data_IF_990778435520
#
_entry.id   IF_990778435520
#
_cell.length_a   1.000
_cell.length_b   1.000
_cell.length_c   1.000
_cell.angle_alpha   90.00
_cell.angle_beta   90.00
_cell.angle_gamma   90.00
#
_symmetry.space_group_name_H-M   'P 1'
#
loop_
_entity.id
_entity.type
_entity.pdbx_description
1 polymer ?
#
# COMPACT_ATOMS: atom_id res chain seq x y z
N UNK A 1 40.21 22.68 73.22
CA UNK A 1 39.22 21.60 73.89
C UNK A 1 39.59 19.42 73.94
N UNK A 2 39.75 19.40 74.58
CA UNK A 2 39.85 17.99 74.77
C UNK A 2 38.58 17.58 74.79
N UNK A 3 38.57 16.35 74.61
CA UNK A 3 37.83 15.17 75.64
C UNK A 3 37.28 13.92 74.41
N UNK A 4 38.39 13.20 74.43
CA UNK A 4 37.86 11.29 73.96
C UNK A 4 37.21 11.25 75.58
N UNK A 5 36.04 10.07 75.17
CA UNK A 5 36.26 8.77 75.29
C UNK A 5 35.20 7.65 74.32
N UNK A 6 35.20 6.26 74.26
CA UNK A 6 36.03 5.49 75.12
C UNK A 6 35.91 3.93 74.34
N UNK A 7 36.94 3.19 74.79
CA UNK A 7 37.26 2.01 73.96
C UNK A 7 36.46 0.51 75.55
N UNK A 8 36.11 -0.23 75.04
CA UNK A 8 36.11 -1.68 76.00
C UNK A 8 35.79 -2.66 75.04
N UNK A 9 36.91 -3.45 75.77
CA UNK A 9 37.01 -4.77 74.91
C UNK A 9 36.34 -5.73 75.58
N UNK A 10 36.01 -6.82 75.04
CA UNK A 10 35.83 -8.65 75.53
C UNK A 10 36.25 -9.25 73.92
N UNK A 11 37.04 -10.11 74.05
CA UNK A 11 36.97 -11.02 74.63
C UNK A 11 35.86 -12.60 73.85
N UNK A 12 36.14 -13.60 73.50
CA UNK A 12 37.31 -14.85 73.12
C UNK A 12 36.93 -15.41 71.83
N UNK A 13 38.64 -16.05 72.07
CA UNK A 13 38.40 -17.65 71.26
C UNK A 13 37.39 -18.46 71.63
N UNK A 14 37.20 -19.42 70.39
CA UNK A 14 36.65 -21.00 71.40
C UNK A 14 35.83 -21.49 70.09
N UNK A 15 36.47 -22.22 69.25
CA UNK A 15 35.66 -23.48 68.68
C UNK A 15 34.87 -24.08 68.14
N UNK A 16 34.99 -24.46 66.89
CA UNK A 16 34.16 -25.67 66.30
C UNK A 16 32.21 -25.38 66.53
N UNK A 17 31.76 -25.63 65.07
CA UNK A 17 30.89 -26.78 64.95
C UNK A 17 30.69 -26.16 63.80
N UNK A 18 30.63 -27.77 62.64
CA UNK A 18 29.77 -28.00 62.02
C UNK A 18 28.14 -27.41 61.32
N UNK A 19 28.19 -27.07 60.27
CA UNK A 19 26.75 -26.82 59.78
C UNK A 19 26.85 -27.92 58.53
N UNK A 20 25.69 -28.22 58.28
CA UNK A 20 25.66 -29.24 57.06
C UNK A 20 24.95 -28.36 56.23
N UNK A 21 25.13 -28.66 54.72
CA UNK A 21 24.77 -28.22 53.67
C UNK A 21 23.51 -28.94 53.57
N UNK A 22 22.42 -28.45 53.78
CA UNK A 22 20.89 -29.36 53.63
C UNK A 22 20.78 -28.99 52.08
N UNK A 23 19.97 -30.20 51.51
CA UNK A 23 19.90 -29.68 49.98
C UNK A 23 19.12 -29.11 49.24
N UNK A 24 18.95 -28.26 48.61
CA UNK A 24 18.51 -26.74 48.28
C UNK A 24 17.25 -27.36 47.83
N UNK A 25 16.28 -27.32 47.99
CA UNK A 25 14.76 -27.68 47.66
C UNK A 25 14.54 -27.49 46.47
N UNK A 26 14.71 -28.09 45.28
CA UNK A 26 14.10 -28.32 44.01
C UNK A 26 12.79 -28.13 44.18
N UNK A 27 12.04 -26.79 43.85
CA UNK A 27 10.54 -26.73 43.43
C UNK A 27 10.45 -28.05 42.88
N UNK A 28 9.27 -29.31 43.20
CA UNK A 28 8.96 -30.20 42.58
C UNK A 28 8.00 -29.47 41.74
N UNK A 29 8.29 -29.77 40.23
CA UNK A 29 7.64 -29.34 39.09
C UNK A 29 5.79 -29.93 39.36
N UNK A 30 5.11 -28.32 39.10
CA UNK A 30 3.76 -28.61 38.82
C UNK A 30 3.35 -28.52 37.95
N UNK A 31 2.37 -29.43 37.25
CA UNK A 31 1.92 -29.19 36.18
C UNK A 31 0.34 -27.83 36.15
N UNK A 32 0.39 -26.97 35.43
CA UNK A 32 -0.71 -25.77 35.14
C UNK A 32 -1.83 -26.33 34.85
N UNK A 33 -2.38 -25.70 35.43
CA UNK A 33 -4.40 -26.24 35.80
C UNK A 33 -5.11 -24.77 35.30
N UNK A 34 -4.53 -24.28 34.33
CA UNK A 34 -4.76 -22.48 33.83
C UNK A 34 -4.12 -22.36 32.38
N UNK A 35 -4.82 -21.81 31.61
CA UNK A 35 -4.11 -21.86 30.18
C UNK A 35 -3.37 -21.37 29.74
N UNK A 36 -3.11 -19.94 30.58
CA UNK A 36 -2.18 -19.29 30.77
C UNK A 36 -0.36 -20.14 31.06
N UNK A 37 -0.61 -21.17 31.69
CA UNK A 37 0.94 -21.78 32.44
C UNK A 37 0.87 -22.88 31.26
N UNK A 38 -0.71 -23.61 30.47
CA UNK A 38 -0.42 -24.47 29.64
C UNK A 38 0.26 -24.42 27.93
N UNK A 39 -0.10 -23.13 27.85
CA UNK A 39 0.62 -22.26 26.74
C UNK A 39 2.23 -22.39 26.44
N UNK A 40 2.72 -22.39 28.01
CA UNK A 40 4.06 -22.11 28.35
C UNK A 40 4.53 -23.28 28.85
N UNK A 41 3.89 -24.25 28.84
CA UNK A 41 4.51 -25.62 29.42
C UNK A 41 5.19 -26.79 28.05
N UNK A 42 6.14 -27.78 28.50
CA UNK A 42 7.13 -28.35 27.62
C UNK A 42 7.51 -27.72 26.56
N UNK A 43 8.36 -28.22 25.59
CA UNK A 43 8.28 -29.51 25.37
C UNK A 43 8.78 -30.60 26.46
N UNK A 44 7.64 -31.26 26.79
CA UNK A 44 7.48 -32.59 27.37
C UNK A 44 9.16 -33.40 26.43
N UNK A 45 9.37 -34.32 27.47
CA UNK A 45 10.28 -35.07 26.82
C UNK A 45 10.61 -36.18 25.64
N UNK A 46 8.60 -36.47 25.26
CA UNK A 46 8.58 -37.09 24.63
C UNK A 46 7.87 -36.76 23.67
N UNK A 47 7.42 -35.46 23.61
CA UNK A 47 6.64 -34.44 22.44
C UNK A 47 6.86 -34.44 21.13
N UNK A 48 6.07 -33.89 20.18
CA UNK A 48 6.16 -34.17 18.76
C UNK A 48 6.34 -35.10 18.15
N UNK A 49 7.66 -35.36 17.09
CA UNK A 49 8.13 -36.34 16.64
C UNK A 49 8.55 -37.37 17.61
N UNK A 50 9.27 -36.81 18.41
CA UNK A 50 10.20 -37.54 19.46
C UNK A 50 9.06 -38.40 20.53
N UNK A 51 7.63 -38.62 20.19
CA UNK A 51 6.99 -39.93 20.65
C UNK A 51 7.10 -41.32 20.16
N UNK A 52 7.21 -41.86 20.94
CA UNK A 52 7.82 -43.13 21.01
C UNK A 52 6.84 -43.96 22.23
N UNK A 53 5.81 -44.73 21.81
CA UNK A 53 4.47 -45.22 22.81
C UNK A 53 5.60 -46.79 24.08
N UNK A 54 6.73 -47.40 23.43
CA UNK A 54 7.42 -48.14 24.42
C UNK A 54 8.23 -47.54 25.18
N UNK A 55 9.10 -46.50 24.74
CA UNK A 55 9.88 -45.29 25.12
C UNK A 55 8.74 -44.18 26.36
N UNK A 56 7.67 -44.45 26.40
CA UNK A 56 6.72 -43.61 27.63
C UNK A 56 6.27 -44.59 28.52
N UNK A 57 5.68 -45.86 28.11
CA UNK A 57 5.49 -46.88 28.79
C UNK A 57 7.06 -47.46 29.84
N UNK A 58 8.16 -47.61 29.06
CA UNK A 58 9.06 -47.26 30.60
C UNK A 58 9.56 -46.50 31.04
N UNK A 59 8.98 -45.29 30.77
CA UNK A 59 8.70 -44.13 31.85
C UNK A 59 8.31 -44.14 33.05
N UNK A 60 6.76 -44.93 32.53
CA UNK A 60 5.70 -45.25 33.59
C UNK A 60 6.00 -45.92 34.51
N UNK A 61 6.74 -47.06 33.77
CA UNK A 61 7.00 -48.22 34.84
C UNK A 61 7.70 -48.00 36.07
N UNK A 62 8.37 -46.97 35.91
CA UNK A 62 9.48 -46.49 37.01
C UNK A 62 8.82 -45.86 38.04
N UNK A 63 7.47 -45.12 37.73
CA UNK A 63 6.79 -44.77 38.72
C UNK A 63 5.93 -45.51 39.49
N UNK A 64 6.32 -44.55 41.00
CA UNK A 64 5.57 -45.51 42.10
C UNK A 64 4.19 -45.80 42.09
N UNK A 65 4.03 -46.82 42.95
CA UNK A 65 2.17 -47.20 42.42
C UNK A 65 1.32 -46.09 43.76
N UNK A 66 0.43 -46.56 43.82
CA UNK A 66 -0.58 -45.15 43.96
C UNK A 66 -0.25 -43.85 44.19
N UNK A 67 -0.33 -43.52 43.13
CA UNK A 67 -0.19 -42.24 42.73
C UNK A 67 -1.23 -41.47 42.66
N UNK A 68 -1.53 -40.17 43.40
CA UNK A 68 -2.78 -39.72 43.07
C UNK A 68 -3.01 -39.23 41.50
N UNK A 69 -3.91 -39.20 41.25
CA UNK A 69 -4.52 -38.35 39.78
C UNK A 69 -3.73 -36.85 39.29
N UNK A 70 -2.90 -35.87 40.44
CA UNK A 70 -2.75 -34.63 40.32
C UNK A 70 -1.15 -35.49 39.90
N UNK A 71 -0.72 -36.24 40.86
CA UNK A 71 1.36 -36.30 40.51
C UNK A 71 1.23 -37.53 39.18
N UNK A 72 0.42 -38.45 39.13
CA UNK A 72 0.31 -38.89 37.75
C UNK A 72 0.33 -37.62 36.59
N UNK A 73 -0.70 -36.93 36.71
CA UNK A 73 -1.07 -36.01 35.67
C UNK A 73 0.82 -34.46 35.71
N UNK A 74 0.94 -34.36 36.88
CA UNK A 74 2.56 -33.83 36.65
C UNK A 74 3.29 -34.78 35.74
N UNK A 75 3.41 -36.10 36.07
CA UNK A 75 4.55 -36.93 35.13
C UNK A 75 4.41 -37.22 33.82
N UNK A 76 2.77 -37.07 33.60
CA UNK A 76 2.46 -37.09 32.14
C UNK A 76 2.65 -35.61 31.14
N UNK A 77 2.50 -34.63 32.14
CA UNK A 77 3.00 -33.60 30.93
C UNK A 77 4.50 -32.93 31.01
N UNK A 78 5.07 -33.84 31.73
CA UNK A 78 6.77 -33.98 31.40
C UNK A 78 7.14 -35.00 30.77
N UNK A 79 6.40 -35.86 30.08
CA UNK A 79 6.61 -36.69 29.50
C UNK A 79 6.11 -35.98 27.83
N UNK A 80 4.98 -35.91 27.73
CA UNK A 80 4.21 -35.35 26.63
C UNK A 80 3.50 -33.88 26.26
N UNK A 81 3.84 -33.04 27.11
CA UNK A 81 3.30 -31.38 26.93
C UNK A 81 3.62 -31.33 25.36
N UNK A 82 3.05 -30.68 24.70
CA UNK A 82 3.45 -30.25 23.40
C UNK A 82 3.99 -28.94 23.54
N UNK A 83 4.93 -28.39 22.50
CA UNK A 83 5.62 -26.93 22.57
C UNK A 83 4.40 -26.04 22.22
N UNK A 84 3.59 -25.63 22.96
CA UNK A 84 2.26 -24.56 22.07
C UNK A 84 3.08 -22.91 22.11
N UNK A 85 3.75 -23.00 23.19
CA UNK A 85 4.65 -21.68 23.39
C UNK A 85 5.02 -21.27 21.81
N UNK A 86 6.37 -22.14 21.06
CA UNK A 86 6.65 -21.63 20.32
C UNK A 86 5.64 -21.59 18.64
N UNK A 87 4.11 -21.79 18.87
CA UNK A 87 2.94 -21.66 17.73
C UNK A 87 2.22 -20.43 18.15
N UNK A 88 2.78 -19.96 19.30
CA UNK A 88 2.16 -18.83 19.88
C UNK A 88 3.26 -17.59 19.50
N UNK A 89 4.20 -17.73 19.50
CA UNK A 89 4.68 -16.55 19.41
C UNK A 89 5.07 -16.68 17.51
N UNK A 90 4.94 -17.37 17.02
CA UNK A 90 4.71 -17.31 15.58
C UNK A 90 3.41 -16.61 15.04
N UNK A 91 2.29 -16.97 15.40
CA UNK A 91 1.08 -16.39 15.69
C UNK A 91 0.78 -15.40 16.08
N UNK A 92 1.41 -14.93 17.38
CA UNK A 92 1.38 -13.32 17.15
C UNK A 92 2.48 -12.60 16.17
N UNK A 93 3.16 -13.27 15.49
CA UNK A 93 3.85 -12.58 14.63
C UNK A 93 3.29 -12.74 13.22
N UNK A 94 1.83 -13.10 13.24
CA UNK A 94 1.58 -13.02 11.97
C UNK A 94 0.90 -11.05 11.39
N UNK A 95 1.55 -11.12 10.33
CA UNK A 95 1.20 -9.17 9.90
C UNK A 95 0.08 -9.74 8.88
N UNK A 96 -1.38 -9.30 9.46
CA UNK A 96 -2.11 -8.93 8.44
C UNK A 96 -2.74 -7.68 7.71
N UNK A 97 -1.26 -6.79 7.45
CA UNK A 97 -1.60 -5.88 7.03
C UNK A 97 -1.87 -5.81 5.56
N UNK A 98 -3.16 -5.67 5.11
CA UNK A 98 -3.07 -5.74 3.27
C UNK A 98 -2.68 -4.54 2.91
N UNK A 99 -1.31 -4.53 1.94
CA UNK A 99 -0.78 -3.07 1.53
C UNK A 99 -1.28 -2.96 -0.01
N UNK A 100 -2.44 -1.96 -0.49
CA UNK A 100 -2.19 -1.86 -1.59
C UNK A 100 -1.03 -1.78 -2.41
N UNK A 101 -0.99 -2.43 -4.00
CA UNK A 101 0.10 -2.30 -4.56
C UNK A 101 -0.27 -0.77 -5.21
N UNK A 102 1.08 -0.19 -5.11
CA UNK A 102 1.72 0.78 -5.09
C UNK A 102 1.87 1.40 -6.43
N UNK A 103 1.55 0.62 -7.04
CA UNK A 103 1.87 0.77 -9.13
C UNK A 103 1.05 1.29 -9.84
N UNK A 104 0.80 2.42 -9.06
CA UNK A 104 -0.87 3.35 -9.70
C UNK A 104 -0.68 3.77 -11.15
N UNK A 105 -1.10 3.90 -12.29
CA UNK A 105 -0.86 4.50 -13.27
C UNK A 105 -0.86 6.19 -13.38
N UNK A 106 0.54 6.11 -13.62
CA UNK A 106 1.24 7.44 -13.20
C UNK A 106 2.56 7.58 -12.64
N UNK A 107 2.60 6.29 -11.64
CA UNK A 107 3.79 6.01 -10.79
C UNK A 107 5.06 5.77 -11.32
N UNK A 108 5.68 6.23 -12.46
CA UNK A 108 6.87 6.37 -12.11
C UNK A 108 7.78 7.40 -11.02
N UNK A 109 7.85 6.89 -10.06
CA UNK A 109 8.41 7.30 -8.70
C UNK A 109 8.26 7.16 -7.57
N UNK A 110 9.25 6.61 -6.79
CA UNK A 110 9.01 5.95 -5.09
C UNK A 110 9.05 7.50 -4.61
N UNK A 111 7.35 7.02 -3.74
CA UNK A 111 7.18 7.99 -2.38
C UNK A 111 6.70 9.14 -2.55
N UNK A 112 4.83 9.41 -2.52
CA UNK A 112 4.60 10.49 -1.71
C UNK A 112 3.36 10.86 -1.54
N UNK A 113 2.82 11.01 -0.54
CA UNK A 113 0.94 10.77 0.13
C UNK A 113 0.02 11.51 -0.31
N UNK A 114 -0.96 11.17 -0.05
CA UNK A 114 -2.56 11.14 -0.84
C UNK A 114 -2.53 12.40 -1.47
N UNK A 115 -3.59 12.62 -2.36
CA UNK A 115 -4.08 13.79 -3.29
C UNK A 115 -3.44 14.65 -3.74
N UNK A 116 -3.16 14.65 -5.04
CA UNK A 116 -2.27 16.13 -5.70
C UNK A 116 -2.99 16.51 -6.54
N UNK A 117 -3.00 17.97 -6.27
CA UNK A 117 -3.96 18.33 -7.38
C UNK A 117 -3.87 18.94 -8.65
N UNK A 118 -4.68 18.28 -9.83
CA UNK A 118 -4.28 18.57 -11.64
C UNK A 118 -4.22 19.82 -11.89
N UNK A 119 -3.18 20.58 -12.48
CA UNK A 119 -3.45 21.58 -13.00
C UNK A 119 -3.10 21.23 -14.88
N UNK A 120 -4.16 22.02 -15.72
CA UNK A 120 -3.97 21.96 -17.17
C UNK A 120 -3.89 23.28 -17.80
N UNK A 121 -2.72 23.62 -18.36
CA UNK A 121 -2.42 24.65 -19.14
C UNK A 121 -2.86 23.99 -20.60
N UNK A 122 -3.58 25.05 -21.26
CA UNK A 122 -3.93 25.16 -22.57
C UNK A 122 -3.02 26.33 -23.68
N UNK A 123 -1.62 25.84 -24.41
CA UNK A 123 -1.23 26.70 -24.98
C UNK A 123 -1.69 26.88 -26.60
N UNK A 124 -2.60 27.74 -26.94
CA UNK A 124 -3.80 28.01 -28.11
C UNK A 124 -2.52 28.81 -28.97
N UNK A 125 -2.25 28.00 -30.02
CA UNK A 125 -1.80 28.81 -31.68
C UNK A 125 -2.98 29.82 -32.07
N UNK A 126 -2.39 30.96 -32.16
CA UNK A 126 -3.65 32.40 -32.60
C UNK A 126 -2.53 32.69 -33.99
N UNK A 127 -1.51 32.12 -34.15
CA UNK A 127 -1.02 32.48 -35.54
C UNK A 127 -1.53 32.66 -37.01
N UNK A 128 -0.84 34.03 -37.76
CA UNK A 128 -1.75 33.87 -38.94
C UNK A 128 -2.29 32.39 -39.83
N UNK A 129 -1.51 31.45 -39.77
CA UNK A 129 -1.92 30.48 -40.58
C UNK A 129 -3.31 29.75 -39.84
N UNK A 130 -3.66 29.81 -38.98
CA UNK A 130 -4.94 29.77 -37.79
C UNK A 130 -6.21 30.26 -38.93
N UNK A 131 -5.70 31.10 -39.63
CA UNK A 131 -6.94 31.56 -40.89
C UNK A 131 -7.44 30.52 -42.25
N UNK A 132 -6.57 30.09 -42.26
CA UNK A 132 -6.52 28.62 -43.22
C UNK A 132 -8.12 27.89 -42.83
N UNK A 133 -8.86 27.42 -44.11
CA UNK A 133 -9.98 26.72 -43.95
C UNK A 133 -9.38 25.28 -44.65
N UNK A 134 -10.17 24.26 -43.34
CA UNK A 134 -10.10 22.98 -43.76
C UNK A 134 -11.55 22.57 -43.97
N UNK A 135 -11.76 21.02 -44.01
CA UNK A 135 -13.55 20.52 -44.11
C UNK A 135 -13.89 20.74 -42.77
N UNK A 136 -15.52 21.47 -42.70
CA UNK A 136 -15.88 21.73 -41.06
C UNK A 136 -15.66 23.47 -41.08
N UNK A 137 -14.87 23.91 -41.48
CA UNK A 137 -15.20 25.42 -41.31
C UNK A 137 -13.44 26.18 -41.26
N UNK A 138 -13.25 27.10 -40.61
CA UNK A 138 -11.93 27.94 -40.23
C UNK A 138 -11.17 27.20 -39.61
N UNK A 139 -9.67 27.24 -39.76
CA UNK A 139 -8.34 26.02 -38.29
C UNK A 139 -9.54 27.20 -36.64
N UNK A 140 -9.03 28.63 -37.00
CA UNK A 140 -9.45 29.15 -35.54
C UNK A 140 -10.33 28.37 -34.90
N UNK A 141 -11.80 29.00 -35.87
CA UNK A 141 -12.63 28.89 -35.07
C UNK A 141 -13.36 26.86 -34.68
N UNK A 142 -12.46 26.44 -35.47
CA UNK A 142 -13.18 24.81 -35.12
C UNK A 142 -12.01 24.68 -34.21
N UNK A 143 -10.49 25.09 -33.80
CA UNK A 143 -9.95 24.75 -32.64
C UNK A 143 -10.37 25.21 -31.20
N UNK A 144 -11.19 26.21 -31.62
CA UNK A 144 -11.81 26.99 -30.23
C UNK A 144 -12.63 26.30 -29.55
N UNK A 145 -13.71 26.05 -30.55
CA UNK A 145 -14.71 24.86 -30.38
C UNK A 145 -13.97 23.72 -29.67
N UNK A 146 -13.17 23.36 -30.11
CA UNK A 146 -12.80 21.55 -29.79
C UNK A 146 -12.21 22.15 -28.23
N UNK A 147 -11.08 23.54 -28.39
CA UNK A 147 -10.92 23.65 -27.18
C UNK A 147 -11.61 23.98 -25.58
N UNK A 148 -13.13 24.27 -25.99
CA UNK A 148 -14.18 24.73 -25.14
C UNK A 148 -14.83 23.51 -24.44
N UNK A 149 -15.02 22.74 -25.58
CA UNK A 149 -15.38 21.01 -25.53
C UNK A 149 -14.25 20.00 -24.67
N UNK A 150 -13.24 20.60 -25.05
CA UNK A 150 -12.32 19.79 -24.01
C UNK A 150 -12.48 20.35 -22.61
N UNK A 151 -12.12 21.66 -22.40
CA UNK A 151 -11.87 22.73 -21.27
C UNK A 151 -13.70 22.16 -20.15
N UNK A 152 -14.49 21.94 -20.59
CA UNK A 152 -15.81 21.67 -20.11
C UNK A 152 -15.76 20.44 -19.61
N UNK A 153 -14.59 19.28 -20.15
CA UNK A 153 -14.71 18.06 -19.43
C UNK A 153 -13.31 17.94 -18.75
N UNK A 154 -12.54 18.72 -18.47
CA UNK A 154 -11.55 18.96 -17.87
C UNK A 154 -12.02 19.16 -15.70
N UNK A 155 -10.89 18.56 -14.94
CA UNK A 155 -11.74 18.66 -14.00
C UNK A 155 -11.90 19.46 -13.03
N UNK A 156 -13.42 19.75 -12.56
CA UNK A 156 -13.43 20.48 -11.44
C UNK A 156 -12.96 20.82 -10.48
N UNK A 157 -12.17 19.51 -9.80
CA UNK A 157 -11.22 19.48 -8.85
C UNK A 157 -9.83 20.03 -9.65
N UNK A 158 -9.68 20.30 -11.06
CA UNK A 158 -8.05 21.00 -11.39
C UNK A 158 -8.61 22.19 -11.74
N UNK A 159 -6.85 22.81 -11.45
CA UNK A 159 -7.15 23.79 -12.46
C UNK A 159 -6.82 24.50 -14.08
N UNK A 160 -7.90 24.95 -14.43
CA UNK A 160 -7.09 25.04 -16.19
C UNK A 160 -6.63 26.43 -16.01
N UNK A 161 -5.79 27.01 -16.91
CA UNK A 161 -5.20 28.01 -17.75
C UNK A 161 -5.71 27.93 -19.15
N UNK A 162 -5.43 29.15 -19.90
CA UNK A 162 -5.53 29.17 -21.41
C UNK A 162 -4.25 30.41 -21.21
N UNK A 163 -3.60 29.71 -22.17
CA UNK A 163 -2.24 30.78 -22.99
C UNK A 163 -2.59 30.78 -24.77
N UNK A 164 -2.74 32.54 -24.88
CA UNK A 164 -2.80 32.32 -26.16
C UNK A 164 -1.07 32.92 -26.80
N UNK A 165 -0.79 32.68 -27.82
CA UNK A 165 0.56 32.63 -28.51
C UNK A 165 0.03 33.18 -29.75
N UNK A 166 1.12 34.10 -30.33
CA UNK A 166 1.18 34.49 -31.75
C UNK A 166 0.04 36.02 -32.29
N UNK A 167 -0.86 35.78 -31.49
CA UNK A 167 -1.87 36.84 -31.69
C UNK A 167 -2.00 38.52 -31.86
N UNK A 168 -0.52 38.53 -32.02
CA UNK A 168 -0.39 40.30 -31.66
C UNK A 168 0.66 40.29 -33.51
N UNK A 169 0.49 41.34 -34.23
CA UNK A 169 1.01 41.98 -35.29
C UNK A 169 0.22 40.87 -36.43
N UNK A 170 0.71 41.32 -38.05
CA UNK A 170 0.31 40.39 -39.10
C UNK A 170 1.58 39.55 -39.23
N UNK A 171 1.23 38.57 -40.39
CA UNK A 171 2.28 37.70 -40.56
C UNK A 171 3.32 37.96 -41.58
N UNK A 172 4.00 39.51 -41.56
CA UNK A 172 4.48 40.35 -42.05
C UNK A 172 5.60 40.52 -41.46
N UNK A 173 7.31 40.57 -42.02
CA UNK A 173 8.77 40.59 -41.27
C UNK A 173 8.43 41.90 -40.21
N UNK A 174 8.01 42.86 -41.28
CA UNK A 174 8.03 44.44 -39.60
C UNK A 174 7.10 44.03 -38.56
N UNK A 175 6.34 43.44 -38.24
CA UNK A 175 6.00 42.83 -37.13
C UNK A 175 6.18 41.24 -36.26
N UNK A 176 7.32 40.74 -36.70
CA UNK A 176 7.29 39.49 -36.44
C UNK A 176 8.51 40.15 -34.99
N UNK A 177 9.13 40.68 -34.53
CA UNK A 177 9.57 41.30 -33.72
C UNK A 177 8.64 41.77 -32.24
N UNK A 178 7.19 42.12 -32.77
CA UNK A 178 6.17 41.80 -31.68
C UNK A 178 5.25 40.74 -31.25
N UNK A 179 5.08 40.22 -32.32
CA UNK A 179 4.25 38.55 -32.39
C UNK A 179 4.99 37.37 -31.79
N UNK A 180 6.24 37.51 -32.19
CA UNK A 180 7.75 36.36 -31.26
C UNK A 180 7.34 36.81 -30.01
N UNK A 181 6.78 37.86 -29.65
CA UNK A 181 6.83 38.05 -27.93
C UNK A 181 5.07 38.14 -27.46
N UNK A 182 4.44 38.28 -28.52
CA UNK A 182 2.72 37.52 -28.19
C UNK A 182 2.80 36.19 -27.34
N UNK A 183 2.88 36.12 -26.24
CA UNK A 183 2.61 35.53 -25.47
C UNK A 183 1.81 35.65 -24.36
N UNK A 184 0.23 35.32 -24.28
CA UNK A 184 -0.45 36.03 -22.64
C UNK A 184 -1.65 34.51 -22.31
N UNK A 185 -1.03 35.26 -20.78
CA UNK A 185 -2.12 33.87 -20.07
C UNK A 185 -3.47 34.66 -20.14
N UNK A 186 -4.53 34.40 -20.78
CA UNK A 186 -5.67 34.88 -21.09
C UNK A 186 -6.73 34.26 -19.66
N UNK A 187 -6.90 33.08 -19.36
CA UNK A 187 -7.46 32.55 -18.61
C UNK A 187 -6.54 32.23 -17.51
N UNK A 188 -6.21 32.65 -16.41
CA UNK A 188 -5.43 32.22 -15.35
C UNK A 188 -5.85 30.87 -14.29
N UNK A 189 -4.52 30.34 -14.07
CA UNK A 189 -4.93 28.86 -13.58
C UNK A 189 -5.61 29.46 -12.29
N UNK A 190 -6.99 28.31 -12.60
CA UNK A 190 -7.64 28.25 -11.56
C UNK A 190 -9.14 27.04 -11.95
N UNK A 191 -10.31 27.34 -11.17
CA UNK A 191 -11.16 26.71 -11.00
C UNK A 191 -11.53 26.47 -12.69
N UNK A 192 -11.98 25.64 -13.73
CA UNK A 192 -12.91 25.93 -14.80
C UNK A 192 -14.36 26.62 -14.44
N UNK A 193 -14.42 27.74 -15.45
CA UNK A 193 -15.58 28.81 -15.14
C UNK A 193 -16.14 28.99 -17.03
N UNK A 194 -17.27 28.29 -17.61
CA UNK A 194 -17.77 27.93 -19.05
C UNK A 194 -17.31 29.33 -19.53
N UNK A 195 -18.08 31.09 -18.19
CA UNK A 195 -18.61 31.55 -19.18
C UNK A 195 -17.45 32.63 -19.87
N UNK A 196 -16.09 32.76 -18.34
CA UNK A 196 -14.90 33.30 -18.12
C UNK A 196 -14.05 32.52 -19.54
N UNK A 197 -13.87 31.41 -19.47
CA UNK A 197 -13.11 30.89 -19.97
C UNK A 197 -13.36 31.05 -21.99
N UNK A 198 -15.02 31.12 -22.52
CA UNK A 198 -15.60 31.18 -23.23
C UNK A 198 -15.08 32.70 -24.03
N UNK A 199 -15.39 33.65 -22.58
CA UNK A 199 -14.69 34.78 -23.07
C UNK A 199 -13.49 35.30 -23.14
N UNK A 200 -12.73 34.74 -22.11
CA UNK A 200 -10.98 34.59 -22.80
C UNK A 200 -10.99 34.77 -24.26
N UNK A 201 -10.73 33.26 -24.49
CA UNK A 201 -10.69 32.71 -26.08
C UNK A 201 -11.51 33.01 -27.24
N UNK A 202 -12.32 33.68 -26.93
CA UNK A 202 -13.29 34.48 -28.08
C UNK A 202 -12.89 36.09 -28.43
N UNK A 203 -11.39 36.54 -27.86
CA UNK A 203 -11.01 37.76 -28.11
C UNK A 203 -10.00 37.82 -29.17
N UNK A 204 -9.29 36.71 -29.27
CA UNK A 204 -8.41 36.42 -30.48
C UNK A 204 -8.57 36.06 -31.75
N UNK A 205 -8.26 36.80 -32.49
CA UNK A 205 -8.14 36.03 -34.05
C UNK A 205 -7.09 35.87 -34.76
N UNK A 206 -6.67 35.63 -35.92
CA UNK A 206 -5.42 34.69 -36.39
C UNK A 206 -4.91 35.69 -36.86
N UNK A 207 -3.00 36.19 -36.48
CA UNK A 207 -2.18 36.90 -36.74
C UNK A 207 -1.04 36.56 -36.79
N UNK A 208 -0.32 37.49 -36.47
CA UNK A 208 0.98 37.23 -36.26
C UNK A 208 1.96 35.63 -36.92
N UNK A 209 3.14 35.64 -36.13
CA UNK A 209 3.83 34.81 -36.19
C UNK A 209 4.05 33.54 -35.11
N UNK A 210 4.45 32.17 -34.92
CA UNK A 210 4.52 31.23 -34.34
C UNK A 210 5.68 31.35 -33.27
N UNK A 211 5.32 31.85 -32.08
CA UNK A 211 6.21 31.73 -30.92
C UNK A 211 6.07 30.54 -30.04
N UNK A 212 6.30 28.89 -30.74
CA UNK A 212 6.26 27.95 -29.32
C UNK A 212 7.18 27.98 -28.69
N UNK A 213 8.11 28.01 -28.61
CA UNK A 213 9.29 28.02 -27.49
C UNK A 213 9.02 28.74 -26.35
N UNK A 214 8.37 30.36 -27.24
CA UNK A 214 8.29 31.32 -25.82
C UNK A 214 7.13 30.76 -25.23
N UNK A 215 6.43 30.58 -25.78
CA UNK A 215 4.96 30.02 -24.65
C UNK A 215 5.14 28.87 -24.30
N UNK A 216 5.76 27.87 -24.00
CA UNK A 216 5.71 26.44 -23.40
C UNK A 216 6.75 27.21 -22.23
N UNK A 217 8.19 28.04 -22.44
CA UNK A 217 8.55 28.73 -20.95
C UNK A 217 7.78 29.34 -20.29
N UNK A 218 6.97 30.33 -20.83
CA UNK A 218 5.97 30.85 -20.10
C UNK A 218 5.05 30.54 -19.62
N UNK A 219 4.35 29.38 -19.92
CA UNK A 219 3.85 27.66 -19.51
C UNK A 219 4.30 27.61 -18.38
N UNK A 220 5.56 27.55 -17.73
CA UNK A 220 6.45 26.75 -17.14
C UNK A 220 6.51 27.83 -16.10
N UNK A 221 6.86 29.19 -16.05
CA UNK A 221 6.77 30.27 -14.82
C UNK A 221 5.48 30.25 -14.19
N UNK A 222 4.30 30.32 -15.40
CA UNK A 222 2.94 30.49 -14.98
C UNK A 222 2.41 29.16 -13.77
N UNK A 223 2.71 27.38 -14.16
CA UNK A 223 2.52 26.58 -13.62
C UNK A 223 3.51 26.83 -12.16
N UNK A 224 4.87 27.26 -12.17
CA UNK A 224 5.92 27.52 -11.30
C UNK A 224 5.29 28.61 -10.38
N UNK A 225 4.01 29.63 -10.48
CA UNK A 225 3.66 30.36 -10.19
C UNK A 225 2.25 29.61 -9.06
N UNK A 226 1.89 28.84 -9.95
CA UNK A 226 0.59 27.79 -9.26
C UNK A 226 0.76 26.76 -8.57
N UNK A 227 1.87 26.28 -8.92
CA UNK A 227 2.50 25.03 -8.17
C UNK A 227 4.05 25.02 -7.39
N UNK A 228 4.45 25.83 -6.55
CA UNK A 228 5.86 26.41 -5.49
C UNK A 228 6.13 25.08 -4.95
N UNK A 229 5.13 23.96 -4.70
CA UNK A 229 5.71 22.86 -4.16
C UNK A 229 5.94 21.51 -4.70
N UNK A 230 5.73 21.73 -5.94
CA UNK A 230 5.81 20.58 -7.17
C UNK A 230 4.94 19.78 -6.33
N UNK A 231 3.33 19.55 -5.87
CA UNK A 231 2.82 18.59 -5.44
C UNK A 231 1.70 18.72 -6.38
N UNK A 232 1.52 19.44 -7.54
CA UNK A 232 0.16 18.75 -8.22
C UNK A 232 0.65 18.02 -9.50
N UNK A 233 0.04 17.56 -10.44
CA UNK A 233 0.52 17.00 -11.24
C UNK A 233 -0.12 18.14 -12.64
N UNK A 234 1.19 18.38 -13.33
CA UNK A 234 1.09 19.13 -14.50
C UNK A 234 1.12 18.75 -15.56
N UNK A 235 0.17 19.48 -16.40
CA UNK A 235 -0.49 18.27 -17.90
C UNK A 235 -0.20 20.38 -18.89
N UNK A 236 0.73 19.89 -20.27
CA UNK A 236 0.06 21.00 -20.70
C UNK A 236 0.28 20.66 -22.59
N UNK A 237 -1.08 21.04 -22.80
CA UNK A 237 -1.62 20.73 -24.17
C UNK A 237 -1.38 21.74 -25.00
N UNK A 238 -0.88 21.62 -25.81
CA UNK A 238 -0.54 22.60 -27.20
C UNK A 238 -1.40 22.19 -28.41
N UNK A 239 -1.84 23.35 -28.69
CA UNK A 239 -3.02 23.45 -30.04
C UNK A 239 -2.41 23.98 -31.08
N UNK A 240 -1.39 23.53 -32.05
CA UNK A 240 -0.77 24.12 -32.72
C UNK A 240 -0.94 24.02 -34.19
N UNK A 241 -0.89 24.45 -35.49
CA UNK A 241 -0.73 24.29 -36.83
C UNK A 241 -0.15 24.46 -37.79
N UNK A 242 1.34 24.84 -37.02
CA UNK A 242 2.32 25.07 -37.56
C UNK A 242 3.56 24.81 -36.75
N UNK A 243 4.59 24.97 -37.01
CA UNK A 243 5.93 24.75 -36.96
C UNK A 243 6.47 26.66 -36.12
N UNK A 244 7.34 26.16 -35.09
CA UNK A 244 8.43 27.56 -34.88
C UNK A 244 8.51 28.71 -35.56
N UNK A 245 8.24 29.45 -35.78
CA UNK A 245 8.83 30.91 -36.65
C UNK A 245 9.55 32.01 -36.30
N UNK A 246 9.37 32.08 -34.90
CA UNK A 246 10.52 32.74 -34.02
C UNK A 246 11.26 32.37 -33.60
N UNK A 247 12.58 31.95 -34.07
CA UNK A 247 13.73 31.25 -33.93
C UNK A 247 14.02 30.73 -32.60
N UNK A 248 13.02 30.36 -31.88
CA UNK A 248 13.16 30.02 -30.91
C UNK A 248 13.41 28.36 -30.93
N UNK A 249 13.79 27.35 -29.65
CA UNK A 249 13.78 25.68 -29.70
C UNK A 249 13.12 25.55 -28.93
N UNK A 250 11.80 24.73 -29.29
CA UNK A 250 10.94 24.91 -28.79
C UNK A 250 10.70 22.95 -27.99
N UNK A 251 11.87 22.08 -29.07
CA UNK A 251 12.13 20.82 -28.13
C UNK A 251 13.15 21.13 -26.80
N UNK A 252 14.43 21.95 -26.89
CA UNK A 252 14.88 22.47 -25.33
C UNK A 252 13.56 22.78 -24.72
N UNK A 253 12.76 24.32 -24.70
CA UNK A 253 11.79 24.33 -23.95
C UNK A 253 11.29 22.95 -23.27
N UNK A 254 10.55 22.23 -24.07
CA UNK A 254 9.66 21.09 -23.85
C UNK A 254 10.73 20.12 -22.81
N UNK A 255 12.00 19.91 -23.17
CA UNK A 255 12.75 19.34 -22.44
C UNK A 255 13.06 20.39 -20.88
N UNK A 256 13.02 21.35 -20.99
CA UNK A 256 13.18 22.31 -19.88
C UNK A 256 12.05 22.12 -19.08
N UNK A 257 10.84 21.93 -19.47
CA UNK A 257 9.58 21.99 -18.21
C UNK A 257 9.83 20.78 -18.01
N UNK A 258 9.70 19.40 -18.77
CA UNK A 258 9.46 18.22 -18.28
C UNK A 258 10.66 18.13 -17.26
N UNK A 259 11.75 18.50 -17.21
CA UNK A 259 12.85 18.39 -16.22
C UNK A 259 12.98 18.99 -15.03
N UNK A 260 12.04 20.00 -15.12
CA UNK A 260 12.01 20.98 -13.96
C UNK A 260 11.05 20.32 -12.77
N UNK A 261 11.31 20.97 -11.18
CA UNK A 261 10.63 20.17 -10.45
C UNK A 261 9.95 19.92 -10.39
N UNK A 262 8.20 20.55 -11.31
CA UNK A 262 7.43 20.25 -11.51
C UNK A 262 6.61 19.79 -12.51
N UNK A 263 7.69 18.88 -13.04
CA UNK A 263 7.51 17.63 -14.35
C UNK A 263 6.61 17.46 -15.42
N UNK A 264 6.20 19.15 -15.60
CA UNK A 264 5.30 18.66 -16.40
C UNK A 264 5.08 18.08 -17.82
N UNK A 265 4.06 17.22 -18.27
CA UNK A 265 4.19 16.13 -19.79
C UNK A 265 3.41 17.32 -20.97
N UNK A 266 3.99 17.46 -21.95
CA UNK A 266 3.67 18.50 -22.70
C UNK A 266 3.10 17.95 -24.24
N UNK A 267 1.84 17.39 -24.13
CA UNK A 267 1.10 16.78 -25.24
C UNK A 267 1.24 18.03 -26.13
N UNK A 268 0.73 17.59 -27.81
CA UNK A 268 0.78 18.26 -28.92
C UNK A 268 -0.19 17.78 -29.66
N UNK A 269 -1.23 18.94 -30.01
CA UNK A 269 -2.09 18.35 -30.88
C UNK A 269 -1.98 19.54 -32.23
N UNK A 270 -1.29 19.02 -33.12
CA UNK A 270 -1.13 19.25 -34.65
C UNK A 270 -2.48 19.45 -35.56
N UNK A 271 -2.74 20.66 -35.66
CA UNK A 271 -4.08 20.90 -36.65
C UNK A 271 -3.60 20.88 -37.92
N UNK A 272 -3.71 20.00 -38.88
CA UNK A 272 -3.31 20.50 -40.35
C UNK A 272 -2.06 20.68 -40.86
N UNK A 273 -1.25 19.58 -39.88
CA UNK A 273 -0.11 20.31 -40.47
C UNK A 273 0.68 19.62 -41.37
N UNK A 274 1.87 20.27 -41.97
CA UNK A 274 2.80 19.46 -42.94
C UNK A 274 3.31 18.37 -42.53
N UNK A 275 3.82 17.37 -43.36
CA UNK A 275 4.81 16.17 -42.44
C UNK A 275 6.18 16.64 -42.21
N UNK A 276 6.53 17.89 -42.55
CA UNK A 276 8.05 18.82 -41.90
C UNK A 276 7.71 18.92 -40.41
N UNK A 277 6.47 19.97 -40.53
CA UNK A 277 5.70 20.20 -38.85
C UNK A 277 5.60 19.09 -38.30
N UNK A 278 5.14 17.78 -38.92
CA UNK A 278 4.22 17.10 -37.89
C UNK A 278 5.57 16.43 -37.04
N UNK A 279 6.54 16.15 -37.75
CA UNK A 279 8.28 15.71 -37.48
C UNK A 279 8.67 16.57 -36.16
N UNK A 280 8.52 17.96 -36.42
CA UNK A 280 9.27 18.68 -35.82
C UNK A 280 8.17 18.86 -34.40
N UNK A 281 6.75 19.46 -34.07
CA UNK A 281 5.89 19.24 -33.15
C UNK A 281 5.89 17.69 -32.47
N UNK A 282 5.96 16.35 -33.49
CA UNK A 282 6.31 14.74 -32.92
C UNK A 282 7.56 15.48 -31.70
N UNK A 283 8.13 15.80 -32.32
CA UNK A 283 9.73 15.59 -31.63
C UNK A 283 9.71 16.39 -30.13
N UNK A 284 8.92 17.72 -30.28
CA UNK A 284 8.53 18.29 -28.72
C UNK A 284 7.70 17.39 -28.03
N UNK A 285 6.53 16.82 -28.57
CA UNK A 285 5.91 16.24 -27.17
C UNK A 285 6.77 14.90 -26.27
N UNK A 286 7.77 14.32 -27.59
CA UNK A 286 8.33 13.15 -27.40
C UNK A 286 9.29 13.47 -25.64
N UNK A 287 9.90 15.39 -26.30
CA UNK A 287 11.06 15.76 -25.59
C UNK A 287 10.50 15.93 -24.00
N UNK A 288 9.09 16.58 -24.19
CA UNK A 288 8.22 16.85 -22.95
C UNK A 288 7.72 15.29 -22.82
N UNK A 289 7.82 14.72 -22.98
CA UNK A 289 7.51 13.14 -22.20
C UNK A 289 5.70 13.00 -22.18
N UNK A 290 5.51 14.08 -23.26
CA UNK A 290 3.61 13.50 -23.36
C UNK A 290 3.83 13.16 -25.00
N UNK A 291 2.33 12.97 -25.77
CA UNK A 291 2.30 12.31 -26.53
C UNK A 291 1.54 13.62 -27.91
N UNK A 292 2.02 12.88 -29.18
CA UNK A 292 1.66 14.12 -30.45
C UNK A 292 0.05 13.24 -31.19
N UNK A 293 -0.23 14.03 -31.46
CA UNK A 293 -1.84 13.89 -32.51
C UNK A 293 -1.55 15.18 -33.67
N UNK A 294 -2.04 14.11 -35.02
CA UNK A 294 -2.40 14.73 -35.47
C UNK A 294 -3.84 14.88 -36.37
N UNK A 295 -4.68 15.96 -36.34
CA UNK A 295 -6.33 16.21 -36.43
C UNK A 295 -6.52 17.51 -37.62
N UNK A 296 -7.29 15.97 -38.78
CA UNK A 296 -7.24 17.60 -39.77
C UNK A 296 -8.63 17.71 -39.80
N UNK A 297 -9.75 17.44 -39.06
CA UNK A 297 -11.36 18.34 -38.62
C UNK A 297 -11.50 17.83 -37.11
N UNK A 298 -12.29 19.03 -36.95
CA UNK A 298 -12.61 19.29 -35.77
C UNK A 298 -13.42 17.56 -35.36
N UNK A 299 -14.22 17.16 -35.36
CA UNK A 299 -14.36 15.35 -35.24
C UNK A 299 -13.32 14.57 -34.97
N UNK A 300 -11.61 14.86 -36.08
CA UNK A 300 -10.60 14.07 -34.95
C UNK A 300 -10.16 14.22 -33.90
N UNK A 301 -9.91 16.04 -33.56
CA UNK A 301 -9.93 16.16 -32.29
C UNK A 301 -10.71 16.19 -31.03
N UNK A 302 -12.55 15.44 -31.16
CA UNK A 302 -12.95 15.38 -30.71
C UNK A 302 -12.84 14.21 -30.25
N UNK A 303 -12.57 13.14 -31.41
CA UNK A 303 -12.88 11.55 -31.02
C UNK A 303 -11.11 11.36 -30.58
N UNK A 304 -10.45 12.41 -30.74
CA UNK A 304 -8.57 12.19 -30.35
C UNK A 304 -8.63 12.34 -28.73
N UNK A 305 -9.56 13.18 -28.25
CA UNK A 305 -9.52 13.59 -26.75
C UNK A 305 -10.17 12.38 -26.27
N UNK A 306 -11.24 12.18 -26.55
CA UNK A 306 -11.90 11.10 -26.37
C UNK A 306 -11.09 9.38 -25.87
N UNK A 307 -10.58 9.25 -26.83
CA UNK A 307 -9.94 8.49 -27.12
C UNK A 307 -8.75 8.38 -25.87
N UNK A 308 -8.29 9.39 -25.96
CA UNK A 308 -7.13 9.50 -24.43
C UNK A 308 -7.62 9.54 -23.37
N UNK A 309 -8.85 10.05 -22.87
CA UNK A 309 -9.38 9.89 -22.12
C UNK A 309 -10.00 8.07 -21.74
N UNK A 310 -10.59 7.38 -22.70
CA UNK A 310 -10.88 6.36 -22.51
C UNK A 310 -9.54 5.49 -21.90
N UNK A 311 -8.35 5.34 -22.91
CA UNK A 311 -7.85 5.06 -22.27
C UNK A 311 -7.08 5.07 -21.22
N UNK A 312 -6.71 5.99 -20.70
CA UNK A 312 -6.58 6.42 -19.51
C UNK A 312 -7.51 5.96 -18.44
N UNK A 313 -8.80 6.04 -18.57
CA UNK A 313 -9.47 5.10 -17.87
C UNK A 313 -9.40 4.06 -17.70
N UNK A 314 -9.75 3.25 -19.14
CA UNK A 314 -9.20 1.92 -18.76
C UNK A 314 -7.90 1.36 -18.17
N UNK A 315 -6.77 2.10 -17.92
CA UNK A 315 -5.29 1.96 -17.40
C UNK A 315 -5.98 1.81 -15.70
N UNK A 316 -6.67 2.77 -15.40
CA UNK A 316 -7.17 3.18 -13.85
C UNK A 316 -8.05 1.96 -13.76
N UNK A 317 -8.93 1.29 -14.54
CA UNK A 317 -9.68 0.32 -14.19
C UNK A 317 -9.29 -0.98 -14.37
N UNK A 318 -8.05 -1.42 -15.13
CA UNK A 318 -6.96 -2.51 -14.94
C UNK A 318 -5.99 -2.17 -13.32
N UNK A 319 -5.90 -1.36 -13.31
CA UNK A 319 -5.14 -1.05 -12.14
C UNK A 319 -5.46 -1.66 -10.90
N UNK A 320 -7.38 -1.19 -10.88
CA UNK A 320 -7.93 -1.70 -9.91
C UNK A 320 -8.35 -3.25 -9.79
N UNK A 321 -8.82 -3.91 -10.47
CA UNK A 321 -8.09 -5.27 -10.65
C UNK A 321 -7.35 -6.20 -10.61
N UNK A 322 -5.95 -5.63 -11.02
CA UNK A 322 -4.72 -6.32 -10.19
C UNK A 322 -4.28 -5.76 -8.84
N UNK A 323 -4.86 -5.08 -8.23
CA UNK A 323 -4.87 -4.42 -7.13
C UNK A 323 -5.50 -5.20 -6.00
N UNK A 324 -6.91 -5.50 -6.65
CA UNK A 324 -8.09 -6.44 -5.73
C UNK A 324 -7.48 -7.74 -5.78
N UNK A 325 -7.00 -7.97 -6.90
CA UNK A 325 -6.19 -9.54 -7.03
C UNK A 325 -4.81 -9.80 -5.96
N UNK A 326 -3.79 -8.98 -6.46
CA UNK A 326 -3.02 -9.17 -5.31
C UNK A 326 -3.61 -8.85 -3.76
N UNK A 327 -4.30 -8.00 -3.20
CA UNK A 327 -5.27 -7.96 -2.25
C UNK A 327 -5.71 -9.39 -1.76
N UNK A 328 -6.46 -9.88 -2.69
CA UNK A 328 -6.94 -11.27 -2.22
C UNK A 328 -6.13 -12.38 -2.15
N UNK A 329 -5.05 -12.50 -3.04
CA UNK A 329 -3.42 -13.17 -3.05
C UNK A 329 -3.36 -13.47 -1.43
N UNK A 330 -2.76 -11.80 -0.98
CA UNK A 330 -3.06 -11.62 0.64
C UNK A 330 -3.57 -11.77 1.88
N UNK A 331 -4.65 -11.72 1.29
CA UNK A 331 -5.77 -12.25 2.32
C UNK A 331 -5.95 -13.89 2.29
N UNK A 332 -5.56 -14.78 1.04
CA UNK A 332 -5.46 -15.86 0.82
C UNK A 332 -4.31 -16.40 1.82
N UNK A 333 -3.56 -15.88 1.88
CA UNK A 333 -2.05 -16.08 2.58
C UNK A 333 -2.08 -16.32 3.96
N UNK A 334 -2.15 -14.93 3.99
CA UNK A 334 -3.23 -14.78 5.92
C UNK A 334 -4.02 -15.63 6.32
N UNK A 335 -4.72 -16.09 5.67
CA UNK A 335 -5.58 -17.41 6.26
C UNK A 335 -5.27 -18.42 6.37
N UNK A 336 -4.24 -18.94 5.66
CA UNK A 336 -3.44 -19.95 5.09
C UNK A 336 -2.54 -20.13 6.63
N UNK A 337 -1.93 -19.15 7.23
CA UNK A 337 -1.06 -18.89 7.99
C UNK A 337 -1.71 -18.75 9.15
N UNK A 338 -2.92 -18.49 9.24
CA UNK A 338 -3.74 -18.45 10.48
C UNK A 338 -4.36 -19.54 10.62
N UNK A 339 -4.80 -20.54 9.98
CA UNK A 339 -4.88 -21.98 9.84
C UNK A 339 -3.69 -22.63 10.51
N UNK A 340 -2.69 -22.75 9.94
CA UNK A 340 -1.54 -23.32 9.97
C UNK A 340 -0.67 -23.11 11.70
N UNK A 341 -1.40 -21.78 11.94
CA UNK A 341 -1.11 -21.78 13.25
C UNK A 341 -1.99 -22.21 14.58
N UNK A 342 -3.19 -22.22 14.09
CA UNK A 342 -4.05 -22.44 15.20
C UNK A 342 -4.38 -23.89 14.91
N UNK A 343 -5.21 -24.24 13.71
CA UNK A 343 -5.94 -25.67 13.24
C UNK A 343 -5.01 -26.72 13.53
N UNK A 344 -3.80 -26.51 12.57
CA UNK A 344 -2.61 -27.68 12.50
C UNK A 344 -1.98 -27.24 13.54
N UNK A 345 -1.41 -26.00 14.18
CA UNK A 345 -0.05 -25.47 15.14
C UNK A 345 -0.83 -26.04 16.55
N UNK A 346 -2.22 -25.67 16.99
CA UNK A 346 -2.20 -25.77 18.50
C UNK A 346 -3.15 -26.89 18.46
N UNK A 347 -4.67 -26.91 17.42
CA UNK A 347 -5.41 -27.60 17.57
C UNK A 347 -5.05 -29.16 17.27
N UNK A 348 -4.31 -29.42 16.17
CA UNK A 348 -4.03 -30.42 15.92
C UNK A 348 -3.04 -31.28 16.84
N UNK A 349 -1.45 -30.07 17.46
CA UNK A 349 -0.41 -30.84 18.57
C UNK A 349 -2.00 -30.93 19.80
N UNK A 350 -2.91 -30.14 19.95
CA UNK A 350 -3.74 -30.56 21.50
C UNK A 350 -4.51 -31.76 21.39
N UNK A 351 -5.18 -32.26 19.71
CA UNK A 351 -5.22 -34.07 19.65
C UNK A 351 -4.16 -34.34 20.10
N UNK A 352 -3.06 -34.74 19.35
CA UNK A 352 -2.22 -35.66 19.72
C UNK A 352 -1.65 -35.67 21.09
N UNK A 353 -1.75 -34.71 21.63
CA UNK A 353 -0.61 -34.38 23.25
C UNK A 353 -2.63 -35.59 23.82
N UNK A 354 -3.64 -34.95 23.78
CA UNK A 354 -4.56 -35.66 24.52
C UNK A 354 -4.60 -37.13 24.35
N UNK A 355 -4.68 -37.63 23.36
CA UNK A 355 -4.31 -38.70 22.84
C UNK A 355 -3.55 -39.83 23.55
N UNK A 356 -2.61 -38.75 23.18
CA UNK A 356 -0.85 -39.54 23.83
C UNK A 356 -1.44 -39.77 25.77
N UNK A 357 -1.48 -38.57 26.27
CA UNK A 357 -2.02 -38.44 27.30
C UNK A 357 -3.26 -39.63 27.62
N UNK A 358 -3.81 -39.62 27.56
CA UNK A 358 -5.07 -40.59 27.73
C UNK A 358 -4.61 -42.33 27.00
N UNK A 359 -3.37 -42.52 26.29
CA UNK A 359 -2.90 -43.44 26.54
C UNK A 359 -1.98 -44.26 27.65
N UNK A 360 -1.64 -43.08 28.13
CA UNK A 360 -0.53 -43.09 29.47
C UNK A 360 -1.63 -42.90 30.79
N UNK A 361 -3.02 -42.46 30.84
CA UNK A 361 -3.88 -42.67 31.93
C UNK A 361 -4.18 -44.36 31.63
N UNK A 362 -4.81 -44.77 30.64
CA UNK A 362 -4.56 -46.21 30.60
C UNK A 362 -3.73 -47.54 30.98
N UNK A 363 -2.67 -47.25 30.41
CA UNK A 363 -1.36 -47.93 30.83
C UNK A 363 -1.29 -47.82 32.14
N UNK A 364 -1.73 -46.40 32.66
CA UNK A 364 -1.36 -46.75 34.33
C UNK A 364 -2.38 -47.36 35.16
N UNK A 365 -3.24 -47.42 34.61
CA UNK A 365 -4.88 -47.89 35.31
C UNK A 365 -4.51 -49.06 35.07
N UNK A 366 -4.31 -49.93 33.95
CA UNK A 366 -4.11 -51.13 33.77
C UNK A 366 -2.93 -51.90 34.60
N UNK A 367 -1.74 -50.80 34.84
CA UNK A 367 -0.76 -51.64 35.62
C UNK A 367 -0.93 -50.92 37.34
N UNK A 368 -1.77 -50.77 37.19
CA UNK A 368 -2.68 -50.28 39.27
C UNK A 368 -1.85 -49.24 39.59
N UNK A 369 -1.34 -48.39 38.90
CA UNK A 369 -0.10 -47.47 39.62
C UNK A 369 -0.64 -46.24 40.07
N UNK A 370 -2.42 -46.13 39.62
CA UNK A 370 -3.27 -45.13 40.85
C UNK A 370 -3.87 -45.48 42.02
N UNK A 371 -3.88 -44.53 42.46
CA UNK A 371 -4.88 -44.31 43.99
C UNK A 371 -6.13 -44.91 43.76
N UNK A 372 -6.50 -45.96 44.82
CA UNK A 372 -8.19 -46.68 44.33
C UNK A 372 -7.92 -47.26 43.37
N UNK A 373 -7.60 -48.34 43.02
CA UNK A 373 -6.97 -49.48 42.09
C UNK A 373 -7.51 -48.51 40.90
N UNK A 374 -7.77 -49.63 40.08
CA UNK A 374 -8.35 -49.89 38.55
C UNK A 374 -9.96 -49.01 38.47
N UNK A 375 -9.78 -48.20 37.87
CA UNK A 375 -10.85 -46.80 37.65
C UNK A 375 -11.48 -46.41 38.86
N UNK A 376 -10.30 -45.84 39.75
CA UNK A 376 -10.47 -45.73 41.17
C UNK A 376 -10.48 -43.77 40.85
N UNK A 377 -10.07 -43.44 42.29
CA UNK A 377 -10.05 -41.83 42.33
C UNK A 377 -9.10 -41.17 41.77
N UNK A 378 -8.19 -42.15 41.58
CA UNK A 378 -6.52 -41.49 40.93
C UNK A 378 -6.64 -41.31 39.60
N UNK A 379 -7.76 -42.28 38.58
CA UNK A 379 -8.14 -42.34 37.66
C UNK A 379 -9.09 -41.04 36.69
N UNK A 380 -9.82 -41.19 38.54
CA UNK A 380 -11.18 -40.29 37.60
C UNK A 380 -10.61 -38.43 37.80
N UNK A 381 -9.38 -38.33 38.56
CA UNK A 381 -9.06 -36.94 38.79
C UNK A 381 -7.85 -37.16 37.80
N UNK A 382 -7.08 -37.78 37.59
CA UNK A 382 -6.47 -37.94 36.07
C UNK A 382 -6.92 -37.44 34.49
N UNK A 383 -8.09 -37.96 34.39
CA UNK A 383 -8.82 -38.01 33.61
C UNK A 383 -9.26 -37.12 33.03
N UNK A 384 -10.33 -36.03 34.37
CA UNK A 384 -10.77 -35.22 34.52
C UNK A 384 -9.45 -33.72 34.27
N UNK A 385 -8.49 -34.16 34.62
CA UNK A 385 -7.11 -32.97 34.62
C UNK A 385 -6.80 -33.02 33.13
N UNK A 386 -7.20 -34.13 32.57
CA UNK A 386 -6.53 -34.47 31.08
C UNK A 386 -7.71 -33.86 30.14
N UNK A 387 -8.63 -33.87 30.12
CA UNK A 387 -9.79 -33.19 29.45
C UNK A 387 -9.93 -31.94 29.40
N UNK A 388 -10.02 -31.47 31.03
CA UNK A 388 -10.17 -29.89 31.47
C UNK A 388 -9.01 -28.96 30.49
N UNK A 389 -7.48 -29.96 30.48
CA UNK A 389 -6.49 -29.57 29.33
C UNK A 389 -7.17 -29.52 28.08
N UNK A 390 -7.29 -30.36 27.52
CA UNK A 390 -7.93 -30.53 26.21
C UNK A 390 -9.19 -29.67 26.06
N UNK A 391 -10.33 -29.49 26.43
CA UNK A 391 -11.14 -28.32 26.45
C UNK A 391 -10.42 -26.81 26.62
N UNK A 392 -8.78 -26.41 27.27
CA UNK A 392 -9.29 -25.12 27.36
C UNK A 392 -7.75 -24.31 26.56
N UNK A 393 -7.40 -25.56 25.99
CA UNK A 393 -6.11 -25.27 24.53
C UNK A 393 -7.19 -25.45 23.25
N UNK A 394 -8.62 -26.49 22.67
CA UNK A 394 -9.16 -26.32 22.04
C UNK A 394 -9.88 -24.80 21.92
N UNK A 395 -10.71 -24.38 23.22
CA UNK A 395 -11.45 -23.28 22.95
C UNK A 395 -10.87 -22.16 22.46
N UNK A 396 -9.05 -22.13 23.03
CA UNK A 396 -8.28 -20.60 22.77
C UNK A 396 -7.62 -20.78 21.61
N UNK A 397 -7.55 -21.79 20.73
CA UNK A 397 -7.59 -22.15 19.44
C UNK A 397 -8.69 -21.87 18.71
N UNK A 398 -9.80 -21.97 18.62
CA UNK A 398 -10.46 -21.41 18.00
C UNK A 398 -11.17 -19.78 18.04
N UNK A 399 -10.93 -19.55 19.32
CA UNK A 399 -11.55 -18.05 19.77
C UNK A 399 -10.33 -17.00 19.20
N UNK A 400 -8.96 -17.64 19.06
CA UNK A 400 -7.51 -17.30 17.76
C UNK A 400 -8.04 -16.99 16.87
N UNK A 401 -8.45 -18.03 15.99
CA UNK A 401 -8.64 -18.59 14.76
C UNK A 401 -9.90 -17.74 14.08
N UNK A 402 -11.25 -17.50 14.98
CA UNK A 402 -12.16 -16.06 14.79
C UNK A 402 -12.21 -14.88 14.83
N UNK A 403 -10.66 -14.61 15.80
CA UNK A 403 -10.05 -13.41 15.78
C UNK A 403 -9.35 -12.74 14.88
N UNK A 404 -8.41 -13.76 14.31
CA UNK A 404 -7.13 -13.26 13.58
C UNK A 404 -8.13 -13.18 12.02
N UNK A 405 -8.81 -14.30 11.46
CA UNK A 405 -9.88 -14.35 10.45
C UNK A 405 -10.86 -12.95 10.06
N UNK A 406 -11.48 -12.77 11.50
CA UNK A 406 -12.25 -11.34 11.72
C UNK A 406 -11.62 -10.30 11.10
N UNK A 407 -10.41 -10.02 11.89
CA UNK A 407 -9.38 -8.82 11.58
C UNK A 407 -8.49 -9.26 9.81
N UNK A 408 -8.42 -10.21 9.33
CA UNK A 408 -7.98 -10.47 8.23
C UNK A 408 -9.32 -9.95 7.19
N UNK A 409 -10.35 -10.32 7.25
CA UNK A 409 -11.95 -10.03 6.47
C UNK A 409 -11.99 -8.46 6.59
N UNK A 410 -11.83 -7.96 7.80
CA UNK A 410 -12.02 -6.40 7.87
C UNK A 410 -10.48 -5.39 6.96
N UNK A 411 -9.77 -6.06 6.95
CA UNK A 411 -8.35 -5.68 6.45
C UNK A 411 -8.64 -5.53 4.93
N UNK A 412 -9.11 -6.71 4.34
CA UNK A 412 -9.71 -7.07 2.80
C UNK A 412 -10.70 -6.23 2.49
N UNK A 413 -11.51 -5.79 3.34
CA UNK A 413 -12.51 -5.02 3.15
C UNK A 413 -12.62 -3.54 2.98
N UNK A 414 -11.32 -3.13 3.82
CA UNK A 414 -11.02 -1.45 3.92
C UNK A 414 -9.77 -1.78 2.52
N UNK A 415 -8.98 -2.72 2.05
CA UNK A 415 -8.12 -2.86 0.89
C UNK A 415 -9.27 -2.71 -0.43
N UNK A 416 -10.20 -3.12 -0.42
CA UNK A 416 -10.97 -3.23 -1.30
C UNK A 416 -11.53 -2.14 -2.11
N UNK A 417 -11.95 -1.30 -0.71
CA UNK A 417 -12.77 -0.02 -0.74
C UNK A 417 -11.89 1.26 -0.78
N UNK A 418 -10.81 0.84 -0.40
CA UNK A 418 -9.67 1.85 -0.84
C UNK A 418 -8.96 1.91 -2.44
N UNK A 419 -8.88 0.95 -2.87
CA UNK A 419 -8.84 0.37 -4.27
C UNK A 419 -9.66 1.03 -5.15
N UNK A 420 -11.29 1.00 -5.01
CA UNK A 420 -12.41 1.71 -5.42
C UNK A 420 -12.47 2.97 -5.38
N UNK A 421 -11.87 3.68 -4.29
CA UNK A 421 -11.89 5.11 -4.10
C UNK A 421 -10.64 5.56 -4.92
N UNK A 422 -9.73 4.58 -4.49
CA UNK A 422 -8.51 5.72 -5.34
C UNK A 422 -9.03 5.49 -6.67
N UNK A 423 -9.62 4.26 -7.52
CA UNK A 423 -9.60 4.19 -9.12
C UNK A 423 -11.14 4.72 -9.14
N UNK A 424 -12.20 5.39 -8.41
CA UNK A 424 -13.16 6.55 -8.61
C UNK A 424 -12.51 8.22 -8.27
N UNK A 425 -11.19 8.36 -7.69
CA UNK A 425 -11.16 9.53 -7.93
C UNK A 425 -9.98 9.27 -8.75
N UNK A 426 -9.26 8.53 -9.34
CA UNK A 426 -8.20 8.63 -10.70
C UNK A 426 -8.62 8.83 -12.02
N UNK A 427 -10.10 8.19 -12.27
CA UNK A 427 -10.85 8.15 -13.16
C UNK A 427 -11.67 9.48 -13.22
N UNK A 428 -12.09 10.07 -11.99
CA UNK A 428 -12.86 11.40 -11.81
C UNK A 428 -11.60 12.33 -12.34
N UNK A 429 -10.84 11.72 -12.13
CA UNK A 429 -9.28 12.86 -12.24
C UNK A 429 -8.69 13.82 -14.25
N UNK A 430 -9.46 12.58 -14.67
CA UNK A 430 -9.21 12.58 -16.15
C UNK A 430 -10.64 13.33 -17.19
N UNK A 431 -11.48 12.99 -16.80
CA UNK A 431 -12.76 13.66 -17.61
C UNK A 431 -14.02 14.38 -17.30
N UNK A 432 -13.98 14.72 -15.58
CA UNK A 432 -13.18 16.22 -15.12
C UNK A 432 -12.15 16.12 -15.62
#
# INVERSE_FOLDING_TARGET
MALVPMLILTGCSGEKKTNADAPKNEKKFEAATDLQGMLREGPGKYAGDKYDKAKVEKELDKLPNNLTGKEAYNQLIRLLAQDYKSVVEKMNKIDLSNNVDENEPGTKIKELPKERPVNVTILFDSSGSMAGKVPGGVKMDLAKQAIQDFAEKIPKNANVSLRVYGHKGTNSKVDKAESCKSTEEVYPMGPYDAQKFDNALNQFKPGGWTPLASSIKAAKEDLMRSDQEGKAQNIVYVVSDGVETCDGDPVAAAQQLHDSHIKAVVNIIGFDVDNAGQQALQQVANTGGGTYATVQSKADLEEYLKKEYERLKDEWESWAYRATHKAGEEWAHDYEQIADQTISGILGKNNDEHTRLLNALWYLNEHNKLKGGEYGEGYDKLDALIDRRFELISNYSDKQYDKLTKIAEENQKQAEQEIEERKNEGISNIGQ
#
